data_IF_321681340298
#
_entry.id   IF_321681340298
#
_cell.length_a   1.000
_cell.length_b   1.000
_cell.length_c   1.000
_cell.angle_alpha   90.00
_cell.angle_beta   90.00
_cell.angle_gamma   90.00
#
_symmetry.space_group_name_H-M   'P 1'
#
loop_
_entity.id
_entity.type
_entity.pdbx_description
1 polymer ?
#
# COMPACT_ATOMS: atom_id res chain seq x y z
N UNK A 1 25.01 15.77 -15.71
CA UNK A 1 24.20 16.94 -14.81
C UNK A 1 23.44 16.47 -14.22
N UNK A 2 23.40 16.43 -13.12
CA UNK A 2 22.31 16.27 -12.21
C UNK A 2 21.20 17.14 -12.76
N UNK A 3 19.87 17.40 -13.40
CA UNK A 3 18.70 17.97 -13.75
C UNK A 3 18.62 18.44 -12.87
N UNK A 4 17.85 19.89 -12.37
CA UNK A 4 17.51 20.48 -11.57
C UNK A 4 16.29 20.34 -11.35
N UNK A 5 15.76 20.04 -10.06
CA UNK A 5 14.35 20.02 -10.30
C UNK A 5 13.70 21.01 -10.82
N UNK A 6 12.36 21.02 -11.46
CA UNK A 6 11.73 22.09 -11.96
C UNK A 6 9.97 21.90 -12.00
N UNK A 7 9.72 22.50 -11.01
CA UNK A 7 8.69 22.90 -10.51
C UNK A 7 7.20 23.25 -12.14
N UNK A 8 6.84 22.16 -12.09
CA UNK A 8 5.55 22.16 -13.46
C UNK A 8 4.44 23.04 -13.01
N UNK A 9 3.66 22.69 -12.18
CA UNK A 9 2.63 23.57 -11.68
C UNK A 9 2.60 24.27 -10.67
N UNK A 10 1.99 25.50 -10.79
CA UNK A 10 1.44 26.62 -9.56
C UNK A 10 1.09 26.23 -8.06
N UNK A 11 1.39 26.46 -7.68
CA UNK A 11 0.66 26.14 -5.91
C UNK A 11 -0.82 25.28 -6.08
N UNK A 12 -1.68 26.71 -6.43
CA UNK A 12 -3.07 26.49 -7.01
C UNK A 12 -3.52 25.47 -8.13
N UNK A 13 -2.50 25.37 -9.05
CA UNK A 13 -2.98 24.35 -9.79
C UNK A 13 -2.85 22.54 -9.37
N UNK A 14 -1.37 22.80 -8.22
CA UNK A 14 -1.35 21.69 -7.82
C UNK A 14 -2.68 21.16 -6.80
N UNK A 15 -3.27 21.93 -6.23
CA UNK A 15 -4.08 21.78 -5.37
C UNK A 15 -5.22 20.99 -6.16
N UNK A 16 -5.66 21.81 -7.04
CA UNK A 16 -6.41 21.57 -8.14
C UNK A 16 -6.56 20.55 -8.94
N UNK A 17 -5.16 19.69 -9.31
CA UNK A 17 -4.76 18.74 -9.69
C UNK A 17 -4.86 17.52 -8.83
N UNK A 18 -4.72 17.66 -7.15
CA UNK A 18 -4.88 16.55 -6.53
C UNK A 18 -5.99 16.31 -6.44
N UNK A 19 -7.07 17.41 -6.16
CA UNK A 19 -8.30 17.33 -6.04
C UNK A 19 -9.28 16.07 -7.41
N UNK A 20 -8.48 16.20 -8.71
CA UNK A 20 -8.80 15.79 -9.45
C UNK A 20 -8.36 14.18 -9.24
N UNK A 21 -7.43 14.33 -8.93
CA UNK A 21 -6.21 12.61 -9.15
C UNK A 21 -7.16 12.07 -8.20
N UNK A 22 -7.49 12.26 -6.70
CA UNK A 22 -8.11 11.60 -5.72
C UNK A 22 -9.64 11.03 -6.03
N UNK A 23 -10.39 12.47 -6.41
CA UNK A 23 -11.63 12.17 -6.94
C UNK A 23 -11.70 11.03 -8.64
N UNK A 24 -11.04 11.34 -9.43
CA UNK A 24 -11.10 10.47 -10.76
C UNK A 24 -10.58 9.47 -10.23
N UNK A 25 -9.54 8.68 -9.38
CA UNK A 25 -9.29 7.56 -9.24
C UNK A 25 -9.92 6.76 -7.98
N UNK A 26 -10.66 7.30 -7.51
CA UNK A 26 -11.32 6.67 -6.03
C UNK A 26 -12.75 6.19 -7.08
N UNK A 27 -13.20 6.76 -8.17
CA UNK A 27 -14.37 6.60 -8.86
C UNK A 27 -13.93 5.75 -9.79
N UNK A 28 -13.04 5.62 -10.71
CA UNK A 28 -12.65 4.66 -11.67
C UNK A 28 -12.28 3.46 -10.70
N UNK A 29 -11.75 3.34 -9.59
CA UNK A 29 -11.39 2.05 -8.60
C UNK A 29 -12.64 1.27 -8.04
N UNK A 30 -13.69 2.01 -7.40
CA UNK A 30 -14.73 1.67 -7.34
C UNK A 30 -15.58 1.16 -8.34
N UNK A 31 -15.41 1.58 -9.52
CA UNK A 31 -16.05 1.09 -10.88
C UNK A 31 -15.76 0.21 -11.55
N UNK A 32 -14.20 -0.03 -11.30
CA UNK A 32 -13.30 -1.13 -11.94
C UNK A 32 -13.08 -2.50 -11.07
N UNK A 33 -13.50 -2.48 -9.37
CA UNK A 33 -13.87 -3.34 -8.70
C UNK A 33 -14.96 -3.58 -8.26
N UNK A 34 -16.02 -2.82 -8.15
CA UNK A 34 -17.24 -3.17 -7.23
C UNK A 34 -17.48 -2.67 -6.03
N UNK A 35 -16.64 -1.12 -5.80
CA UNK A 35 -16.06 -1.63 -4.22
C UNK A 35 -17.34 -0.19 -3.70
N UNK A 36 -17.98 -0.24 -2.93
CA UNK A 36 -18.70 0.40 -1.83
C UNK A 36 -17.97 1.51 -1.05
N UNK A 37 -17.88 2.89 -1.22
CA UNK A 37 -17.36 3.87 -0.57
C UNK A 37 -18.08 3.72 0.34
N UNK A 38 -17.24 3.20 1.49
CA UNK A 38 -17.69 3.23 2.81
C UNK A 38 -16.78 4.38 4.67
N UNK A 39 -17.24 4.33 5.93
CA UNK A 39 -17.00 5.23 6.23
C UNK A 39 -15.71 4.16 7.55
N UNK A 40 -14.40 4.92 6.93
CA UNK A 40 -12.87 4.53 8.28
C UNK A 40 -13.46 5.35 9.71
N UNK A 41 -12.89 4.20 10.53
CA UNK A 41 -12.53 4.61 12.01
C UNK A 41 -11.11 5.00 11.90
N UNK A 42 -10.97 6.44 12.43
CA UNK A 42 -9.51 7.23 12.54
C UNK A 42 -8.57 6.38 14.10
N UNK A 43 -9.44 5.58 14.61
CA UNK A 43 -8.76 4.97 15.85
C UNK A 43 -9.96 3.95 16.15
N UNK A 44 -8.72 3.05 17.14
CA UNK A 44 -9.60 1.15 17.51
C UNK A 44 -8.80 1.31 18.52
N UNK A 45 -10.15 0.20 19.64
CA UNK A 45 -9.15 -0.02 20.60
C UNK A 45 -8.02 -0.98 20.75
N UNK A 46 -6.94 -0.72 21.50
CA UNK A 46 -6.01 -1.07 21.09
C UNK A 46 -5.42 -2.94 21.69
N UNK A 47 -6.75 -3.45 22.36
CA UNK A 47 -6.79 -5.08 22.53
C UNK A 47 -7.03 -6.02 21.78
N UNK A 48 -8.01 -5.32 20.77
CA UNK A 48 -8.59 -5.75 19.97
C UNK A 48 -7.87 -6.73 18.51
N UNK A 49 -6.62 -6.60 18.83
CA UNK A 49 -5.49 -7.34 17.47
C UNK A 49 -6.14 -6.86 16.22
N UNK A 50 -7.08 -5.27 16.40
CA UNK A 50 -7.47 -4.50 14.54
C UNK A 50 -6.70 -3.57 14.23
N UNK A 51 -5.74 -2.82 14.83
CA UNK A 51 -4.93 -1.81 14.57
C UNK A 51 -3.18 -2.86 13.52
N UNK A 52 -3.09 -2.13 12.92
CA UNK A 52 -1.96 -2.38 11.86
C UNK A 52 -0.20 -2.70 12.98
N UNK A 53 0.03 -3.40 12.87
CA UNK A 53 1.26 -3.26 14.21
C UNK A 53 2.27 -3.18 13.38
N UNK A 54 2.13 -3.39 11.89
CA UNK A 54 3.45 -3.01 10.68
C UNK A 54 4.70 -4.15 11.05
N UNK A 55 5.81 -3.68 11.46
CA UNK A 55 6.94 -4.41 11.77
C UNK A 55 6.97 -5.00 13.07
N UNK A 56 6.13 -4.62 14.16
CA UNK A 56 6.01 -4.50 15.60
C UNK A 56 6.54 -4.18 16.37
N UNK A 57 7.22 -3.11 15.90
CA UNK A 57 8.84 -2.06 16.33
C UNK A 57 7.75 -0.43 16.84
N UNK A 58 7.08 -0.03 15.39
CA UNK A 58 6.49 0.94 15.54
C UNK A 58 5.24 1.14 16.52
N UNK A 59 5.58 2.75 16.99
CA UNK A 59 4.53 3.06 18.32
C UNK A 59 3.33 3.56 17.78
N UNK A 60 1.76 3.14 18.15
CA UNK A 60 0.83 4.03 17.74
C UNK A 60 0.76 5.30 18.57
N UNK A 61 0.62 6.44 17.84
CA UNK A 61 -0.51 7.02 18.69
C UNK A 61 -1.45 7.24 19.36
N UNK A 62 -1.57 6.78 20.90
CA UNK A 62 -2.73 6.28 21.60
C UNK A 62 -3.08 7.93 22.84
N UNK A 63 -3.99 7.54 23.21
CA UNK A 63 -4.77 8.54 24.28
C UNK A 63 -5.55 7.41 25.21
N UNK A 64 -6.43 7.61 26.15
CA UNK A 64 -7.15 7.26 26.74
C UNK A 64 -8.56 7.48 26.79
N UNK A 65 -9.50 6.61 26.79
CA UNK A 65 -11.02 6.77 26.61
C UNK A 65 -11.94 7.11 28.05
N UNK A 66 -11.87 8.61 28.33
CA UNK A 66 -12.89 9.02 29.73
C UNK A 66 -13.88 8.24 29.53
N UNK A 67 -14.79 7.91 28.31
CA UNK A 67 -15.96 7.26 28.39
C UNK A 67 -16.07 5.66 28.72
N UNK A 68 -15.05 5.22 28.38
CA UNK A 68 -15.03 3.63 28.55
C UNK A 68 -13.67 3.44 29.93
N UNK A 69 -13.77 3.98 30.79
CA UNK A 69 -12.90 3.67 32.18
C UNK A 69 -11.21 3.90 31.88
N UNK A 70 -11.10 4.54 30.99
CA UNK A 70 -9.68 4.98 30.60
C UNK A 70 -9.59 4.31 29.59
N UNK A 71 -9.82 3.22 29.01
CA UNK A 71 -9.61 1.96 28.28
C UNK A 71 -8.16 2.91 27.09
N UNK A 72 -7.66 2.11 26.27
CA UNK A 72 -6.58 2.50 25.56
C UNK A 72 -7.32 2.53 23.89
N UNK A 73 -7.01 3.85 23.19
CA UNK A 73 -7.25 3.88 22.05
C UNK A 73 -6.43 4.24 21.52
N UNK A 74 -5.98 3.61 20.11
CA UNK A 74 -4.52 3.84 19.75
C UNK A 74 -5.20 4.39 17.61
N UNK A 75 -4.59 5.38 17.44
CA UNK A 75 -4.89 6.05 15.84
C UNK A 75 -4.11 4.53 14.70
N UNK A 76 -4.88 4.08 14.01
CA UNK A 76 -4.43 3.67 13.08
C UNK A 76 -3.54 3.40 12.60
N UNK A 77 -2.40 2.26 12.30
CA UNK A 77 -1.04 2.77 11.08
C UNK A 77 -1.92 2.05 9.66
N UNK A 78 -2.84 1.86 9.47
CA UNK A 78 -3.51 0.69 8.21
C UNK A 78 -4.86 0.52 8.85
N UNK A 79 -5.86 0.25 7.91
CA UNK A 79 -7.29 -0.17 8.13
C UNK A 79 -7.32 -1.89 7.50
N UNK A 80 -6.23 -2.49 7.32
CA UNK A 80 -5.76 -3.73 6.27
C UNK A 80 -6.33 -5.13 7.61
N UNK A 81 -6.68 -4.95 8.67
CA UNK A 81 -7.63 -5.90 9.22
C UNK A 81 -9.39 -5.74 9.51
N UNK A 82 -9.04 -4.21 9.94
CA UNK A 82 -10.71 -3.84 9.84
C UNK A 82 -11.33 -3.83 8.77
N UNK A 83 -10.96 -3.54 7.24
CA UNK A 83 -11.40 -3.86 6.84
C UNK A 83 -12.18 -5.19 5.73
N UNK A 84 -11.60 -5.96 6.50
CA UNK A 84 -12.23 -7.45 6.47
C UNK A 84 -13.57 -7.96 7.30
N UNK A 85 -13.52 -7.63 8.49
CA UNK A 85 -14.02 -7.32 9.56
C UNK A 85 -15.48 -6.51 8.88
N UNK A 86 -15.28 -5.26 8.24
CA UNK A 86 -16.47 -4.49 7.73
C UNK A 86 -17.23 -5.13 6.49
N UNK A 87 -16.30 -6.00 5.70
CA UNK A 87 -16.74 -6.98 4.63
C UNK A 87 -17.88 -7.67 5.28
N UNK A 88 -17.96 -8.32 6.07
CA UNK A 88 -19.02 -9.36 7.21
C UNK A 88 -19.63 -8.30 7.62
N UNK A 89 -19.40 -7.49 8.38
CA UNK A 89 -20.34 -6.46 8.95
C UNK A 89 -21.65 -6.15 8.18
N UNK A 90 -21.01 -5.48 6.59
CA UNK A 90 -21.85 -4.86 5.88
C UNK A 90 -22.80 -6.13 4.78
N UNK A 91 -21.98 -7.68 4.98
CA UNK A 91 -23.07 -8.76 4.31
C UNK A 91 -22.25 -8.45 2.68
N UNK A 92 -21.20 -8.29 2.31
CA UNK A 92 -20.30 -7.85 1.52
C UNK A 92 -20.36 -9.31 0.74
N UNK A 93 -21.04 -9.47 -0.62
CA UNK A 93 -21.02 -10.53 -1.33
C UNK A 93 -19.89 -10.69 -1.98
N UNK A 94 -19.19 -11.92 -2.44
CA UNK A 94 -18.13 -12.36 -3.51
C UNK A 94 -17.98 -11.32 -4.65
N UNK A 95 -17.14 -10.81 -5.11
CA UNK A 95 -16.72 -10.21 -6.39
C UNK A 95 -17.16 -9.00 -6.02
N UNK A 96 -17.46 -7.87 -4.63
CA UNK A 96 -18.09 -6.94 -4.13
C UNK A 96 -17.27 -6.67 -3.68
N UNK A 97 -16.78 -5.20 -3.16
CA UNK A 97 -15.97 -4.86 -1.81
C UNK A 97 -16.21 -3.47 -1.53
N UNK A 98 -15.02 -3.13 -0.22
CA UNK A 98 -15.41 -1.61 -0.18
C UNK A 98 -13.90 -1.02 -0.32
N UNK A 99 -14.07 0.51 -0.18
CA UNK A 99 -12.95 1.69 0.05
C UNK A 99 -13.32 2.17 1.02
N UNK A 100 -12.42 2.82 1.54
CA UNK A 100 -12.22 4.18 2.28
C UNK A 100 -10.88 4.95 2.38
N UNK A 101 -11.53 6.38 2.63
CA UNK A 101 -10.17 7.51 2.58
C UNK A 101 -9.65 6.81 4.03
N UNK A 102 -8.77 6.50 4.02
CA UNK A 102 -7.99 6.49 5.22
C UNK A 102 -6.39 7.05 5.51
N UNK A 103 -6.43 7.79 6.61
CA UNK A 103 -5.60 8.38 6.83
C UNK A 103 -5.39 7.82 8.70
N UNK A 104 -3.71 7.70 8.51
CA UNK A 104 -2.99 7.25 9.13
C UNK A 104 -1.55 8.61 10.29
N UNK A 105 -1.61 7.87 11.03
CA UNK A 105 0.14 9.18 11.93
C UNK A 105 0.94 7.54 12.01
N UNK A 106 2.07 7.78 11.61
CA UNK A 106 3.32 6.82 11.72
C UNK A 106 4.39 7.99 12.40
N UNK A 107 4.39 7.86 13.63
CA UNK A 107 5.16 8.79 14.92
C UNK A 107 6.67 8.20 14.18
N UNK A 108 7.05 7.18 14.47
CA UNK A 108 8.37 6.18 14.61
C UNK A 108 8.86 6.15 13.21
N UNK A 109 8.02 7.29 12.01
CA UNK A 109 8.79 6.88 10.38
C UNK A 109 9.72 7.81 10.41
N UNK A 110 10.84 7.21 9.29
CA UNK A 110 12.19 8.09 8.94
C UNK A 110 11.81 8.80 7.90
N UNK A 111 11.48 10.60 8.06
CA UNK A 111 11.50 11.34 6.67
C UNK A 111 12.02 11.30 5.95
N UNK A 112 12.07 11.25 4.73
CA UNK A 112 12.30 11.44 3.55
C UNK A 112 11.84 12.03 2.50
N UNK A 113 12.52 12.11 1.21
CA UNK A 113 10.92 12.41 0.10
C UNK A 113 9.85 11.82 -0.14
N UNK A 114 10.00 10.75 -0.08
CA UNK A 114 8.86 9.30 0.13
C UNK A 114 7.84 9.36 0.97
N UNK A 115 8.33 9.50 2.73
CA UNK A 115 7.85 8.98 3.82
C UNK A 115 7.87 10.09 4.53
N UNK A 116 6.56 10.68 5.11
CA UNK A 116 5.83 11.13 6.16
C UNK A 116 5.17 10.82 6.90
N UNK A 117 5.27 11.39 8.38
CA UNK A 117 4.28 11.31 9.35
C UNK A 117 3.29 10.55 9.18
N UNK A 118 2.54 12.05 8.17
CA UNK A 118 0.81 11.62 7.78
C UNK A 118 0.45 10.48 6.56
N UNK A 119 0.06 9.18 6.71
CA UNK A 119 0.03 8.42 6.09
C UNK A 119 -1.62 8.58 5.15
N UNK A 120 -1.86 8.90 4.09
CA UNK A 120 -2.89 8.15 3.43
C UNK A 120 -3.07 7.36 1.99
N UNK A 121 -4.43 6.84 2.33
CA UNK A 121 -4.35 5.36 1.22
C UNK A 121 -6.17 5.23 1.08
N UNK A 122 -6.07 4.72 -0.21
CA UNK A 122 -7.50 4.39 -0.85
C UNK A 122 -6.95 2.48 -0.43
N UNK A 123 -7.60 2.83 1.35
CA UNK A 123 -7.68 0.87 1.36
C UNK A 123 -9.07 0.60 1.22
N UNK A 124 -8.77 -0.75 0.50
CA UNK A 124 -9.63 -0.85 -0.13
C UNK A 124 -9.64 -2.88 0.33
N UNK A 125 -10.82 -3.49 -0.12
CA UNK A 125 -11.29 -4.76 0.08
C UNK A 125 -11.83 -5.31 -0.67
N UNK A 126 -12.34 -6.60 -0.68
CA UNK A 126 -13.26 -7.26 -1.75
C UNK A 126 -13.36 -8.86 -1.30
N UNK A 127 -14.66 -9.40 -1.19
CA UNK A 127 -14.95 -10.52 -0.47
C UNK A 127 -14.58 -11.58 -1.94
N UNK A 128 -14.05 -12.86 -1.58
CA UNK A 128 -13.94 -13.39 -2.64
C UNK A 128 -14.19 -15.09 -2.55
N UNK A 129 -14.21 -15.82 -3.54
CA UNK A 129 -14.85 -17.34 -3.20
C UNK A 129 -13.13 -17.84 -2.69
N UNK A 130 -12.99 -19.53 -2.00
CA UNK A 130 -12.08 -20.10 -2.31
C UNK A 130 -11.63 -20.45 -3.60
N UNK A 131 -12.17 -20.58 -4.52
CA UNK A 131 -11.95 -21.10 -6.01
C UNK A 131 -10.89 -19.80 -6.33
N UNK A 132 -11.01 -18.67 -6.20
CA UNK A 132 -10.00 -17.47 -6.46
C UNK A 132 -8.85 -17.21 -5.54
N UNK A 133 -8.51 -17.79 -4.60
CA UNK A 133 -7.26 -17.73 -4.18
C UNK A 133 -5.91 -18.70 -4.77
N UNK A 134 -6.09 -17.90 -5.91
CA UNK A 134 -4.59 -18.54 -6.66
C UNK A 134 -3.82 -17.40 -7.04
N UNK A 135 -2.79 -17.55 -8.14
CA UNK A 135 -2.37 -16.38 -8.47
C UNK A 135 -2.95 -16.00 -9.72
N UNK A 136 -3.97 -16.56 -10.48
CA UNK A 136 -4.06 -15.56 -11.39
C UNK A 136 -5.20 -15.06 -11.38
N UNK A 137 -6.30 -15.03 -10.22
CA UNK A 137 -6.96 -14.31 -9.93
C UNK A 137 -5.91 -12.74 -9.05
N UNK A 138 -5.18 -12.87 -8.51
CA UNK A 138 -4.62 -11.89 -7.93
C UNK A 138 -3.72 -11.04 -8.86
N UNK A 139 -3.19 -11.37 -10.34
CA UNK A 139 -2.96 -10.89 -11.46
C UNK A 139 -3.90 -10.43 -12.44
N UNK A 140 -5.14 -10.32 -11.95
CA UNK A 140 -6.23 -9.86 -12.44
C UNK A 140 -6.66 -8.73 -11.69
N UNK A 141 -7.36 -8.84 -11.04
CA UNK A 141 -7.30 -7.40 -9.50
C UNK A 141 -6.04 -6.75 -9.83
N UNK A 142 -4.74 -6.65 -10.19
CA UNK A 142 -3.73 -6.10 -9.89
C UNK A 142 -3.59 -5.56 -11.26
N UNK A 143 -4.20 -6.23 -12.39
CA UNK A 143 -4.19 -5.71 -13.87
C UNK A 143 -5.11 -4.60 -13.88
N UNK A 144 -6.23 -4.66 -13.24
CA UNK A 144 -7.81 -3.87 -12.94
C UNK A 144 -6.98 -2.36 -12.27
N UNK A 145 -6.74 -2.55 -10.90
CA UNK A 145 -6.14 -1.73 -10.51
C UNK A 145 -4.88 -0.83 -11.03
N UNK A 146 -4.38 -1.27 -12.20
CA UNK A 146 -3.27 -0.98 -13.10
C UNK A 146 -3.63 -0.09 -13.92
N UNK A 147 -5.27 -0.67 -14.47
CA UNK A 147 -5.34 0.28 -15.32
C UNK A 147 -6.34 1.52 -15.42
N UNK A 148 -6.79 1.49 -13.75
CA UNK A 148 -7.44 2.69 -13.25
C UNK A 148 -5.93 3.42 -13.28
N UNK A 149 -4.88 3.43 -12.85
CA UNK A 149 -3.80 4.17 -12.45
C UNK A 149 -3.15 4.80 -13.85
N UNK A 150 -3.11 3.91 -15.11
CA UNK A 150 -2.74 4.05 -16.09
C UNK A 150 -4.23 5.33 -17.14
N UNK A 151 -4.94 5.14 -16.55
CA UNK A 151 -6.12 6.02 -17.17
C UNK A 151 -6.36 7.30 -16.16
N UNK A 152 -6.32 7.60 -15.25
CA UNK A 152 -5.95 8.58 -14.18
C UNK A 152 -5.00 8.96 -14.80
N UNK A 153 -3.56 8.75 -14.89
CA UNK A 153 -2.55 9.80 -15.76
C UNK A 153 -3.16 9.69 -16.91
N UNK A 154 -3.42 9.31 -17.87
CA UNK A 154 -3.86 9.92 -19.37
C UNK A 154 -4.74 11.25 -18.96
N UNK A 155 -5.59 11.28 -17.94
CA UNK A 155 -6.58 12.51 -17.53
C UNK A 155 -5.82 13.26 -16.80
N UNK A 156 -4.91 13.35 -15.90
CA UNK A 156 -3.86 14.08 -15.68
C UNK A 156 -3.45 14.67 -16.85
N UNK A 157 -2.76 14.00 -17.26
CA UNK A 157 -1.67 14.19 -18.67
C UNK A 157 -2.70 15.91 -19.76
N UNK A 158 -3.60 15.07 -19.94
CA UNK A 158 -5.02 15.56 -21.02
C UNK A 158 -5.29 17.43 -20.13
N UNK A 159 -5.45 17.39 -18.86
CA UNK A 159 -5.80 18.72 -18.17
C UNK A 159 -5.05 19.37 -18.25
N UNK A 160 -3.71 18.49 -17.79
CA UNK A 160 -2.12 19.53 -17.47
C UNK A 160 -1.48 19.19 -18.38
N UNK A 161 -0.96 19.81 -20.10
CA UNK A 161 -0.26 19.46 -20.91
C UNK A 161 1.12 19.30 -20.80
N UNK A 162 1.26 19.68 -19.92
CA UNK A 162 2.75 20.41 -19.19
C UNK A 162 3.21 18.84 -18.70
N UNK A 163 2.26 17.97 -18.10
CA UNK A 163 2.74 16.53 -17.56
C UNK A 163 2.67 15.71 -18.87
N UNK A 164 3.90 15.14 -18.89
CA UNK A 164 3.80 14.10 -19.32
C UNK A 164 3.82 12.40 -19.06
N UNK A 165 3.00 11.90 -19.12
CA UNK A 165 2.62 10.12 -19.20
C UNK A 165 4.08 9.40 -18.86
N UNK A 166 3.75 8.71 -17.78
CA UNK A 166 5.27 8.35 -17.92
C UNK A 166 5.12 6.08 -17.81
N UNK A 167 3.39 6.30 -17.29
CA UNK A 167 3.41 4.60 -17.07
C UNK A 167 3.33 3.94 -18.34
N UNK A 168 3.46 2.70 -18.45
CA UNK A 168 3.56 1.80 -19.50
C UNK A 168 2.31 1.09 -19.91
N UNK A 169 1.50 0.84 -20.79
CA UNK A 169 0.44 0.10 -21.32
C UNK A 169 -0.10 -1.08 -20.30
N UNK A 170 1.06 -1.80 -19.52
CA UNK A 170 0.81 -3.10 -19.21
C UNK A 170 2.06 -3.06 -18.18
N UNK A 171 1.25 -3.69 -16.91
CA UNK A 171 2.24 -3.97 -15.67
C UNK A 171 2.90 -5.47 -16.00
N UNK A 172 4.30 -5.23 -15.60
CA UNK A 172 5.40 -6.97 -15.66
C UNK A 172 4.93 -7.12 -14.23
N UNK A 173 5.09 -8.75 -14.38
CA UNK A 173 4.95 -9.38 -13.47
C UNK A 173 5.73 -10.19 -12.55
N UNK A 174 6.61 -10.45 -11.63
CA UNK A 174 7.81 -10.72 -11.17
C UNK A 174 7.76 -11.30 -9.72
N UNK A 175 8.57 -12.63 -9.71
CA UNK A 175 8.25 -12.90 -7.95
C UNK A 175 9.64 -12.82 -7.55
N UNK A 176 9.71 -12.33 -6.02
CA UNK A 176 10.71 -11.72 -5.36
C UNK A 176 12.12 -13.28 -5.28
N UNK A 177 11.62 -14.63 -5.75
CA UNK A 177 12.37 -15.72 -6.13
C UNK A 177 13.31 -15.14 -7.39
N UNK A 178 12.85 -15.15 -7.99
CA UNK A 178 13.33 -14.56 -9.43
C UNK A 178 14.17 -13.40 -9.28
N UNK A 179 13.61 -12.39 -8.86
CA UNK A 179 14.37 -11.29 -8.75
C UNK A 179 15.46 -11.51 -8.14
N UNK A 180 15.65 -12.05 -6.65
CA UNK A 180 17.02 -12.55 -6.38
C UNK A 180 17.66 -13.84 -7.23
N UNK A 181 17.38 -14.59 -7.93
CA UNK A 181 17.82 -15.22 -9.29
C UNK A 181 18.81 -14.32 -10.10
N UNK A 182 17.87 -13.83 -10.91
CA UNK A 182 17.91 -12.37 -12.09
C UNK A 182 19.52 -11.86 -11.48
N UNK A 183 19.43 -11.33 -10.21
CA UNK A 183 20.27 -9.90 -9.76
C UNK A 183 20.34 -10.52 -8.24
N UNK A 184 21.60 -11.01 -8.12
CA UNK A 184 22.15 -11.99 -6.72
C UNK A 184 23.06 -11.34 -6.18
N UNK A 185 23.52 -10.28 -6.78
CA UNK A 185 24.70 -9.52 -5.88
C UNK A 185 23.90 -8.38 -5.32
N UNK A 186 22.75 -8.27 -6.14
CA UNK A 186 21.92 -6.71 -5.63
C UNK A 186 20.98 -7.02 -4.36
N UNK A 187 21.17 -5.98 -3.78
CA UNK A 187 20.28 -5.66 -2.19
C UNK A 187 18.55 -5.42 -3.03
N UNK A 188 17.52 -6.02 -1.93
CA UNK A 188 15.89 -5.85 -2.88
C UNK A 188 15.75 -4.57 -3.23
N UNK A 189 16.34 -3.42 -2.41
CA UNK A 189 15.65 -1.95 -2.70
C UNK A 189 16.84 -1.98 -4.07
N UNK A 190 17.72 -2.45 -5.00
CA UNK A 190 18.46 -2.94 -5.57
C UNK A 190 17.84 -3.35 -7.20
N UNK A 191 17.44 -4.20 -6.73
CA UNK A 191 16.65 -5.08 -7.80
C UNK A 191 15.30 -4.53 -7.68
N UNK A 192 14.92 -4.03 -6.99
CA UNK A 192 13.53 -3.21 -7.19
C UNK A 192 13.97 -1.95 -8.48
N UNK A 193 15.08 -1.52 -8.21
CA UNK A 193 15.18 -0.17 -9.23
C UNK A 193 15.57 -0.83 -10.29
N UNK A 194 16.61 -2.46 -10.16
CA UNK A 194 16.57 -2.63 -11.89
C UNK A 194 15.72 -2.84 -12.46
N UNK A 195 14.70 -3.62 -11.81
CA UNK A 195 13.50 -4.40 -12.51
C UNK A 195 12.49 -3.10 -12.95
N UNK A 196 12.22 -1.91 -12.21
CA UNK A 196 11.09 -0.84 -12.39
C UNK A 196 12.09 0.38 -13.69
N UNK A 197 13.11 -0.22 -13.55
CA UNK A 197 13.82 1.00 -14.70
C UNK A 197 13.96 0.18 -15.93
N UNK A 198 13.72 -1.22 -16.12
CA UNK A 198 13.44 -1.88 -17.00
C UNK A 198 12.06 -1.75 -17.66
N UNK A 199 11.17 -2.23 -16.85
CA UNK A 199 9.80 -2.44 -17.51
C UNK A 199 8.92 -1.04 -17.16
N UNK A 200 9.58 -0.02 -16.09
CA UNK A 200 8.11 0.89 -15.86
C UNK A 200 7.74 1.03 -14.84
N UNK A 201 6.84 0.05 -14.71
CA UNK A 201 5.63 -0.71 -13.71
C UNK A 201 5.86 -2.23 -13.61
N UNK A 202 6.32 -2.54 -12.75
CA UNK A 202 6.24 -4.01 -11.80
C UNK A 202 5.21 -4.34 -10.74
N UNK A 203 4.73 -5.05 -10.37
CA UNK A 203 4.31 -6.54 -9.76
C UNK A 203 4.76 -7.05 -9.45
N UNK A 204 5.64 -7.16 -7.93
CA UNK A 204 6.57 -8.02 -7.71
C UNK A 204 5.43 -8.67 -6.36
N UNK A 205 5.91 -10.16 -6.65
CA UNK A 205 5.00 -11.13 -5.61
C UNK A 205 5.81 -11.99 -4.75
N UNK A 206 4.85 -12.07 -3.35
CA UNK A 206 6.07 -12.74 -3.02
C UNK A 206 6.93 -11.95 -1.62
N UNK A 207 6.02 -10.99 -1.52
CA UNK A 207 7.13 -9.79 0.12
C UNK A 207 6.69 -10.08 1.11
N UNK A 208 7.67 -11.05 1.80
CA UNK A 208 7.50 -11.48 3.67
C UNK A 208 7.83 -12.74 3.56
N UNK A 209 8.41 -13.57 2.83
CA UNK A 209 8.93 -15.00 2.97
C UNK A 209 10.50 -14.61 2.86
N UNK A 210 11.27 -15.56 3.50
CA UNK A 210 12.52 -15.70 3.72
C UNK A 210 12.68 -16.19 1.60
N UNK A 211 14.20 -15.82 1.26
CA UNK A 211 14.60 -16.55 0.11
C UNK A 211 15.62 -17.11 0.23
N UNK A 212 16.38 -17.52 -0.84
CA UNK A 212 17.33 -18.61 -0.87
C UNK A 212 18.85 -18.05 0.38
N UNK A 213 18.72 -16.98 0.07
CA UNK A 213 19.35 -16.15 1.18
C UNK A 213 19.61 -16.33 2.46
N UNK A 214 17.78 -16.41 3.21
CA UNK A 214 17.76 -16.69 4.21
C UNK A 214 17.66 -15.71 4.68
N UNK A 215 17.02 -14.29 3.73
CA UNK A 215 16.35 -12.91 4.27
C UNK A 215 15.26 -13.01 3.34
N UNK A 216 14.06 -12.40 3.86
CA UNK A 216 13.12 -11.62 2.83
C UNK A 216 13.63 -10.75 1.93
N UNK A 217 12.75 -10.26 0.81
CA UNK A 217 12.94 -9.11 -0.15
C UNK A 217 12.46 -7.85 0.98
N UNK A 218 11.28 -8.22 1.85
CA UNK A 218 10.94 -6.75 2.52
C UNK A 218 10.26 -7.86 3.39
N UNK A 219 10.35 -6.99 4.95
CA UNK A 219 8.88 -7.53 5.77
C UNK A 219 7.44 -7.08 5.46
N UNK A 220 6.91 -7.93 6.20
CA UNK A 220 5.46 -8.20 5.77
C UNK A 220 4.97 -8.51 7.61
N UNK A 221 3.60 -8.08 7.63
CA UNK A 221 3.11 -8.50 8.79
C UNK A 221 2.42 -9.98 8.39
N UNK A 222 2.65 -10.94 9.49
CA UNK A 222 1.71 -12.65 9.27
C UNK A 222 -0.03 -12.76 9.25
N UNK A 223 -0.42 -11.81 9.83
CA UNK A 223 -1.76 -11.49 9.73
C UNK A 223 -2.97 -11.13 9.08
N UNK A 224 -2.26 -10.44 7.82
CA UNK A 224 -3.07 -10.16 6.68
C UNK A 224 -2.76 -10.30 5.16
N UNK A 225 -1.60 -10.72 4.89
CA UNK A 225 -1.14 -10.73 3.74
C UNK A 225 -0.61 -12.33 3.87
N UNK A 226 -1.27 -13.29 2.48
CA UNK A 226 -0.52 -14.27 2.26
C UNK A 226 0.39 -14.31 1.88
N UNK A 227 1.88 -14.25 2.13
CA UNK A 227 3.11 -14.17 1.39
C UNK A 227 3.82 -15.74 1.48
N UNK A 228 3.00 -17.14 1.78
CA UNK A 228 3.66 -18.00 2.40
C UNK A 228 2.99 -19.40 1.25
N UNK A 229 1.96 -19.00 0.63
CA UNK A 229 1.24 -20.22 0.08
C UNK A 229 1.77 -20.23 -1.41
N UNK A 230 2.02 -21.78 -1.72
CA UNK A 230 3.36 -21.94 -2.56
C UNK A 230 1.98 -21.63 -4.06
N UNK A 231 3.34 -21.27 -4.92
CA UNK A 231 2.49 -21.00 -6.38
C UNK A 231 2.91 -21.88 -7.48
N UNK A 232 3.04 -21.22 -9.16
CA UNK A 232 3.73 -22.27 -9.98
C UNK A 232 5.31 -21.68 -9.59
N UNK A 233 5.82 -23.36 -10.53
CA UNK A 233 7.28 -22.54 -10.77
C UNK A 233 7.93 -23.16 -9.35
N UNK A 234 7.19 -23.42 -8.36
CA UNK A 234 8.43 -23.68 -6.78
C UNK A 234 8.65 -22.26 -5.51
N UNK A 235 7.64 -21.11 -6.92
CA UNK A 235 7.41 -20.30 -5.85
C UNK A 235 6.33 -19.80 -4.65
N UNK A 236 6.88 -18.40 -4.05
CA UNK A 236 5.33 -18.57 -2.88
C UNK A 236 4.72 -17.50 -2.91
N UNK A 237 3.71 -17.00 -2.19
CA UNK A 237 3.19 -15.75 -2.16
C UNK A 237 1.94 -15.51 -2.82
N UNK A 238 0.70 -14.93 -2.39
CA UNK A 238 -0.29 -14.52 -3.16
C UNK A 238 -0.35 -12.80 -2.84
N UNK A 239 0.74 -12.12 -2.65
CA UNK A 239 0.51 -11.06 -2.20
C UNK A 239 2.07 -9.92 -3.02
N UNK A 240 2.22 -8.91 -2.90
CA UNK A 240 3.01 -8.02 -3.81
C UNK A 240 2.54 -6.88 -3.94
N UNK A 241 3.69 -5.50 -4.43
CA UNK A 241 3.88 -4.23 -4.81
C UNK A 241 3.70 -3.70 -5.73
N UNK A 242 2.77 -3.16 -6.48
CA UNK A 242 2.84 -2.24 -7.06
C UNK A 242 3.94 -1.17 -7.32
N UNK A 243 5.06 -1.28 -8.30
CA UNK A 243 6.72 -0.61 -8.01
C UNK A 243 6.64 -0.23 -9.27
N UNK A 244 6.85 1.28 -9.46
CA UNK A 244 6.96 1.89 -10.99
C UNK A 244 8.24 2.56 -11.04
N UNK A 245 8.89 3.32 -11.84
CA UNK A 245 9.99 3.91 -12.29
C UNK A 245 9.33 5.48 -12.11
N UNK A 246 10.15 6.07 -10.94
CA UNK A 246 10.06 7.57 -10.97
C UNK A 246 11.52 8.26 -11.62
N UNK A 247 11.29 8.91 -13.05
CA UNK A 247 12.41 9.56 -13.48
C UNK A 247 12.63 10.97 -12.40
N UNK A 248 11.96 11.62 -11.55
CA UNK A 248 12.55 12.71 -10.70
C UNK A 248 13.48 12.19 -9.60
N UNK A 249 12.86 11.09 -9.18
CA UNK A 249 13.91 10.65 -8.17
C UNK A 249 15.05 9.81 -8.64
N UNK A 250 14.46 8.95 -9.65
CA UNK A 250 15.55 8.24 -10.52
C UNK A 250 15.70 6.58 -9.99
N UNK A 251 14.76 6.36 -9.03
CA UNK A 251 14.55 5.38 -8.31
C UNK A 251 13.32 4.77 -8.74
N UNK A 252 12.61 3.20 -7.91
CA UNK A 252 11.67 2.57 -7.47
C UNK A 252 11.15 3.76 -7.06
N UNK A 253 9.71 3.08 -7.48
CA UNK A 253 8.73 4.34 -6.42
C UNK A 253 7.53 3.50 -6.24
N UNK A 254 7.19 2.92 -4.90
CA UNK A 254 6.02 1.87 -4.57
C UNK A 254 4.71 3.07 -4.31
N UNK A 255 3.99 2.53 -5.08
CA UNK A 255 2.46 2.68 -5.53
C UNK A 255 1.37 2.51 -4.40
N UNK A 256 1.39 1.16 -4.10
CA UNK A 256 0.56 -0.03 -3.51
C UNK A 256 1.16 -1.67 -2.98
N UNK A 257 0.48 -1.93 -1.71
CA UNK A 257 1.16 -3.31 -1.30
C UNK A 257 -0.42 -3.23 -1.53
N UNK A 258 -0.46 -5.06 -2.00
CA UNK A 258 -2.10 -5.60 -1.52
C UNK A 258 -1.82 -7.18 -1.80
N UNK A 259 -2.72 -7.92 -1.72
CA UNK A 259 -2.52 -9.51 -1.68
C UNK A 259 -3.96 -10.27 -1.26
N UNK A 260 -4.04 -11.24 -1.57
CA UNK A 260 -5.60 -12.33 -1.22
C UNK A 260 -4.62 -12.41 0.18
N UNK A 261 -6.12 -12.74 1.17
CA UNK A 261 -5.28 -12.49 2.51
C UNK A 261 -5.62 -13.70 2.78
N UNK A 262 -4.94 -14.13 4.34
CA UNK A 262 -4.51 -15.12 4.87
C UNK A 262 -5.58 -15.74 5.03
N UNK A 263 -5.88 -16.88 4.75
CA UNK A 263 -7.00 -18.36 5.14
C UNK A 263 -6.34 -18.92 6.88
N UNK A 264 -7.62 -19.23 7.63
CA UNK A 264 -7.25 -20.26 8.37
C UNK A 264 -5.50 -20.73 8.45
N UNK A 265 -5.17 -21.39 7.52
CA UNK A 265 -3.89 -22.41 7.34
C UNK A 265 -2.77 -21.52 7.52
N UNK A 266 -2.75 -20.89 6.54
CA UNK A 266 -1.98 -19.74 5.91
C UNK A 266 -1.27 -18.74 7.38
N UNK A 267 -2.48 -18.26 7.96
CA UNK A 267 -2.25 -17.54 9.19
C UNK A 267 -1.83 -18.17 10.12
N UNK A 268 -2.06 -19.55 10.57
CA UNK A 268 -2.11 -20.44 11.39
C UNK A 268 -0.41 -20.36 11.16
N UNK A 269 0.01 -20.97 9.74
CA UNK A 269 1.15 -20.85 9.60
C UNK A 269 2.70 -19.77 9.54
N UNK A 270 2.52 -18.77 9.30
CA UNK A 270 2.78 -17.41 9.57
C UNK A 270 2.69 -16.53 10.96
N UNK A 271 2.12 -17.06 11.21
CA UNK A 271 2.07 -16.71 13.05
C UNK A 271 2.91 -17.70 13.68
N UNK A 272 2.98 -18.77 13.46
CA UNK A 272 4.40 -19.51 14.00
C UNK A 272 6.02 -19.35 13.60
N UNK A 273 5.69 -18.82 12.16
CA UNK A 273 6.75 -18.47 11.32
C UNK A 273 7.72 -17.51 11.86
N UNK A 274 7.02 -16.44 12.43
CA UNK A 274 6.99 -15.12 12.68
C UNK A 274 7.13 -15.30 14.77
N UNK A 275 6.67 -16.70 15.00
CA UNK A 275 6.73 -16.41 16.44
C UNK A 275 5.70 -15.33 17.32
N UNK A 276 4.69 -14.97 16.24
CA UNK A 276 3.30 -14.84 17.11
C UNK A 276 2.48 -14.80 17.40
N UNK A 277 2.29 -16.60 18.04
CA UNK A 277 1.36 -17.45 17.84
C UNK A 277 -0.11 -16.74 19.12
N UNK A 278 0.72 -15.74 19.95
CA UNK A 278 -0.17 -15.27 21.29
C UNK A 278 -1.37 -14.63 20.77
N UNK A 279 -1.31 -13.87 19.28
CA UNK A 279 -2.49 -13.03 18.50
C UNK A 279 -3.42 -14.07 18.08
N UNK A 280 -2.80 -15.33 17.82
CA UNK A 280 -4.17 -16.21 18.52
C UNK A 280 -5.50 -16.45 19.31
N UNK A 281 -5.01 -15.10 20.49
CA UNK A 281 -5.91 -15.08 21.18
C UNK A 281 -6.68 -13.59 21.31
N UNK A 282 -6.36 -12.90 20.58
CA UNK A 282 -6.91 -11.65 20.03
C UNK A 282 -8.06 -11.68 19.13
N UNK A 283 -9.10 -10.74 19.56
CA UNK A 283 -10.30 -10.68 18.71
C UNK A 283 -10.39 -11.17 17.07
N UNK A 284 -9.71 -9.99 16.65
CA UNK A 284 -9.55 -10.37 15.43
C UNK A 284 -9.29 -11.93 14.61
N UNK A 285 -8.06 -12.19 15.47
CA UNK A 285 -7.30 -13.66 14.88
C UNK A 285 -8.04 -14.62 15.02
N UNK A 286 -8.63 -14.65 16.71
CA UNK A 286 -9.70 -15.69 16.71
C UNK A 286 -10.95 -16.08 15.82
N UNK A 287 -11.61 -14.92 15.58
CA UNK A 287 -12.81 -14.63 14.83
C UNK A 287 -12.45 -15.17 13.12
N UNK A 288 -11.19 -15.03 12.75
CA UNK A 288 -10.67 -15.61 11.23
C UNK A 288 -10.35 -17.47 11.43
N UNK A 289 -9.54 -17.52 12.79
CA UNK A 289 -9.23 -19.06 12.62
C UNK A 289 -10.73 -19.75 12.90
N UNK A 290 -11.65 -19.08 13.61
CA UNK A 290 -13.02 -19.88 13.62
C UNK A 290 -13.81 -19.88 12.30
N UNK A 291 -12.93 -19.10 11.17
CA UNK A 291 -13.96 -19.34 9.70
C UNK A 291 -15.08 -18.20 9.67
N UNK A 292 -15.29 -17.28 10.72
CA UNK A 292 -15.89 -16.13 10.85
C UNK A 292 -16.10 -14.75 10.62
N UNK A 293 -14.82 -14.70 9.53
CA UNK A 293 -14.82 -13.45 9.07
C UNK A 293 -14.37 -14.22 7.04
N UNK A 294 -15.15 -13.60 6.34
CA UNK A 294 -14.98 -13.93 4.63
C UNK A 294 -13.66 -14.07 4.21
N UNK A 295 -13.67 -14.86 2.96
CA UNK A 295 -11.84 -14.69 2.43
C UNK A 295 -11.89 -13.42 1.67
N UNK A 296 -10.71 -12.79 1.50
CA UNK A 296 -10.61 -11.62 0.92
C UNK A 296 -9.44 -11.45 -0.11
N UNK A 297 -9.60 -10.13 -0.50
CA UNK A 297 -8.17 -9.58 -1.36
C UNK A 297 -8.02 -7.97 -0.89
N UNK A 298 -7.16 -7.17 -1.02
CA UNK A 298 -7.26 -6.05 -0.66
C UNK A 298 -5.68 -5.58 -0.36
N UNK A 299 -5.81 -4.39 -0.27
CA UNK A 299 -4.54 -3.47 -0.39
C UNK A 299 -4.53 -1.63 -0.11
N UNK A 300 -3.98 -1.52 0.12
CA UNK A 300 -3.30 0.15 0.14
C UNK A 300 -3.13 0.67 -1.12
N UNK A 301 -3.60 1.78 -1.81
CA UNK A 301 -2.80 2.59 -2.43
C UNK A 301 -2.64 3.91 -1.72
N UNK A 302 -1.25 4.54 -2.18
CA UNK A 302 -1.25 5.80 -1.52
C UNK A 302 -1.48 7.08 -2.19
N UNK A 303 -2.31 7.50 -1.78
CA UNK A 303 -2.96 8.89 -2.05
C UNK A 303 -1.94 9.99 -2.88
N UNK A 304 -1.77 10.47 -1.46
CA UNK A 304 -0.51 11.25 -1.58
C UNK A 304 0.97 10.40 -2.51
N UNK A 305 1.51 9.85 -2.49
CA UNK A 305 2.07 8.59 -3.63
C UNK A 305 1.64 8.79 -4.89
N UNK A 306 0.76 8.66 -4.97
CA UNK A 306 -0.49 8.88 -6.41
C UNK A 306 -0.11 10.07 -7.18
N UNK A 307 -0.07 11.45 -5.92
CA UNK A 307 -0.49 12.72 -6.51
C UNK A 307 1.05 13.40 -7.03
N UNK A 308 1.74 12.51 -6.25
CA UNK A 308 3.69 12.98 -5.95
C UNK A 308 3.78 12.54 -7.33
N UNK A 309 3.60 11.30 -7.59
CA UNK A 309 4.35 10.70 -8.93
C UNK A 309 3.37 11.69 -10.26
N UNK A 310 1.91 11.90 -10.46
CA UNK A 310 1.44 12.02 -11.36
C UNK A 310 1.76 13.76 -11.65
N UNK A 311 1.63 14.42 -10.63
CA UNK A 311 2.28 15.78 -11.17
C UNK A 311 4.03 16.11 -11.03
N UNK A 312 4.59 14.74 -11.00
CA UNK A 312 6.13 15.03 -11.28
C UNK A 312 6.66 15.63 -9.87
N UNK A 313 6.04 15.39 -8.65
CA UNK A 313 6.44 16.38 -7.38
C UNK A 313 7.77 15.25 -7.08
N UNK A 314 9.11 15.81 -6.59
CA UNK A 314 9.99 15.44 -6.04
C UNK A 314 9.81 15.13 -4.88
N UNK A 315 9.22 16.07 -3.98
CA UNK A 315 9.08 15.95 -2.38
C UNK A 315 7.57 15.61 -1.95
N UNK A 316 6.93 14.31 -1.77
CA UNK A 316 5.31 14.06 -1.07
C UNK A 316 5.01 15.16 -0.11
N UNK A 317 5.46 16.35 0.24
CA UNK A 317 5.27 17.08 1.12
C UNK A 317 4.85 18.17 0.46
N UNK A 318 4.95 18.26 -1.41
CA UNK A 318 4.59 19.26 -2.39
C UNK A 318 3.05 18.58 -2.73
N UNK A 319 2.89 17.76 -1.91
CA UNK A 319 1.01 17.25 -2.55
C UNK A 319 0.24 17.34 -1.17
N UNK A 320 0.78 17.07 0.31
CA UNK A 320 0.88 17.17 1.65
C UNK A 320 1.15 17.51 2.97
N UNK A 321 0.18 18.39 3.63
CA UNK A 321 0.57 19.08 4.32
C UNK A 321 0.96 17.97 5.72
N UNK A 322 2.11 18.27 6.39
CA UNK A 322 3.02 17.42 7.52
C UNK A 322 3.60 18.40 7.86
N UNK A 323 4.42 17.77 8.79
CA UNK A 323 5.75 18.26 10.02
C UNK A 323 6.86 17.54 9.22
N UNK A 324 7.62 19.00 8.73
CA UNK A 324 9.13 18.73 8.53
C UNK A 324 10.09 18.90 9.34
N UNK A 325 11.51 18.34 9.16
CA UNK A 325 13.08 19.06 10.45
C UNK A 325 12.86 20.69 9.38
N UNK A 326 13.27 21.23 9.97
CA UNK A 326 13.62 22.63 9.78
C UNK A 326 14.75 22.69 8.39
N UNK A 327 15.65 21.74 8.35
CA UNK A 327 17.05 21.35 7.81
C UNK A 327 16.56 21.12 6.31
N UNK A 328 15.37 20.10 6.49
CA UNK A 328 14.72 19.70 5.21
C UNK A 328 13.87 20.62 4.59
N UNK A 329 12.91 21.52 5.21
CA UNK A 329 12.63 22.64 4.54
C UNK A 329 13.41 23.39 3.88
N UNK A 330 14.47 23.83 5.13
CA UNK A 330 15.36 24.61 4.10
C UNK A 330 16.05 24.19 2.81
N UNK A 331 16.75 22.74 2.64
CA UNK A 331 16.97 22.40 1.38
C UNK A 331 15.85 22.16 0.69
N UNK A 332 14.61 21.70 0.76
CA UNK A 332 14.03 21.68 -0.54
C UNK A 332 14.31 23.19 -0.78
N UNK A 333 13.63 24.30 -0.01
CA UNK A 333 13.56 25.43 -0.41
C UNK A 333 14.79 25.98 -1.16
N UNK A 334 15.92 25.53 -1.09
CA UNK A 334 16.90 25.70 -1.90
C UNK A 334 16.93 24.91 -3.01
N UNK A 335 16.69 24.13 -3.28
CA UNK A 335 16.12 23.26 -4.57
C UNK A 335 15.13 23.28 -5.41
N UNK A 336 14.44 24.60 -4.50
CA UNK A 336 12.86 25.24 -5.26
C UNK A 336 11.94 24.16 -5.41
N UNK A 337 12.03 23.30 -4.31
CA UNK A 337 10.97 22.48 -4.10
C UNK A 337 9.34 23.14 -2.72
N UNK A 338 8.70 23.63 -2.94
CA UNK A 338 7.75 24.32 -2.43
C UNK A 338 7.06 23.32 -1.73
N UNK A 339 7.10 23.11 -0.31
CA UNK A 339 6.33 22.14 0.98
C UNK A 339 4.91 22.98 0.86
N UNK A 340 3.51 22.05 1.21
CA UNK A 340 2.18 22.57 1.49
C UNK A 340 2.21 23.01 3.13
#
# INVERSE_FOLDING_TARGET
>A
MATVYKELLSLRDTEEAITLIKRTFQDLLSESLGLLRVTAPLFVRNDTGVNDDLNGTERPVSFPIKADGMSKAVIVHSLAKWKRMALKKYDIAPGQGIFTDMNAIRADEDLDELHSLYVDQFDWEMTVENEWRNLDYLKEVVTKIYSVMYRTEELVAKKYPVITPLLPKSIHFVHTEQLEEDYPALTPKERENAIAKKHGAVFIIGIGADLKSGTPHDRRASDYDDWSTPTQDGFKGLNGDIIVWNDITGASFELSSMGIRVDKDSLNHQLVLKGHESRKQLPFHSALLKDELPLSIGGGIGQSRLCMFYLRKAHIGQVQSSIWPDAMVKDCAEKGIVLL
#
